data_IF_630986637817
#
_entry.id   IF_630986637817
#
_cell.length_a   1.000
_cell.length_b   1.000
_cell.length_c   1.000
_cell.angle_alpha   90.00
_cell.angle_beta   90.00
_cell.angle_gamma   90.00
#
_symmetry.space_group_name_H-M   'P 1'
#
loop_
_entity.id
_entity.type
_entity.pdbx_description
1 polymer ?
#
# COMPACT_ATOMS: atom_id res chain seq x y z
N UNK A 1 -1.06 -20.43 -15.92
CA UNK A 1 -1.10 -19.04 -14.73
C UNK A 1 -1.98 -18.91 -13.85
N UNK A 2 -3.40 -19.61 -13.83
CA UNK A 2 -4.25 -19.63 -13.00
C UNK A 2 -3.61 -20.64 -11.88
N UNK A 3 -3.10 -21.27 -11.93
CA UNK A 3 -2.35 -22.49 -11.06
C UNK A 3 -1.41 -21.86 -9.94
N UNK A 4 -0.67 -20.50 -10.17
CA UNK A 4 0.25 -20.26 -9.17
C UNK A 4 -0.71 -19.75 -8.03
N UNK A 5 -1.39 -18.66 -8.20
CA UNK A 5 -2.40 -18.38 -6.81
C UNK A 5 -2.91 -19.29 -5.97
N UNK A 6 -3.76 -19.80 -6.87
CA UNK A 6 -4.51 -21.21 -6.06
C UNK A 6 -3.35 -21.83 -5.23
N UNK A 7 -2.49 -21.96 -5.43
CA UNK A 7 -1.14 -22.52 -4.57
C UNK A 7 -0.36 -21.50 -3.30
N UNK A 8 -0.41 -20.43 -3.81
CA UNK A 8 0.13 -19.04 -3.21
C UNK A 8 -0.07 -18.77 -2.28
N UNK A 9 -1.85 -18.79 -2.47
CA UNK A 9 -2.71 -18.35 -1.13
C UNK A 9 -2.78 -19.32 0.55
N UNK A 10 -2.99 -20.61 0.27
CA UNK A 10 -2.63 -21.14 1.04
C UNK A 10 -1.31 -21.58 1.53
N UNK A 11 -0.34 -21.75 0.97
CA UNK A 11 0.94 -21.24 1.18
C UNK A 11 1.64 -20.19 2.06
N UNK A 12 0.71 -19.43 1.87
CA UNK A 12 0.96 -17.94 2.55
C UNK A 12 -0.09 -17.79 3.62
N UNK A 13 -0.95 -18.75 3.65
CA UNK A 13 -1.68 -18.79 4.98
C UNK A 13 -1.27 -19.87 5.93
N UNK A 14 -0.26 -20.86 5.69
CA UNK A 14 0.48 -21.55 6.16
C UNK A 14 1.73 -20.94 6.89
N UNK A 15 2.03 -19.87 6.09
CA UNK A 15 3.63 -19.41 6.38
C UNK A 15 3.13 -17.78 7.36
N UNK A 16 1.17 -17.67 7.04
CA UNK A 16 0.62 -16.76 8.13
C UNK A 16 0.73 -17.26 9.52
N UNK A 17 0.51 -18.48 9.86
CA UNK A 17 1.07 -19.22 10.76
C UNK A 17 2.18 -19.67 11.78
N UNK A 18 3.37 -19.67 11.06
CA UNK A 18 4.46 -19.07 11.30
C UNK A 18 4.87 -17.75 12.45
N UNK A 19 4.12 -16.96 12.17
CA UNK A 19 4.34 -15.46 12.62
C UNK A 19 3.87 -15.50 13.89
N UNK A 20 4.18 -14.80 14.88
CA UNK A 20 3.45 -14.28 15.95
C UNK A 20 2.97 -13.20 15.54
N UNK A 21 1.64 -13.05 15.37
CA UNK A 21 0.47 -11.40 15.38
C UNK A 21 0.63 -10.96 16.12
N UNK A 22 0.23 -9.42 16.53
CA UNK A 22 -0.43 -8.97 17.63
C UNK A 22 -1.60 -8.81 17.43
N UNK A 23 -2.93 -9.19 18.47
CA UNK A 23 -3.37 -8.77 18.78
C UNK A 23 -4.70 -7.75 18.67
N UNK A 24 -3.65 -6.82 18.95
CA UNK A 24 -4.48 -5.11 18.41
C UNK A 24 -3.86 -4.78 17.77
N UNK A 25 -3.97 -4.60 16.53
CA UNK A 25 -3.05 -3.67 14.99
C UNK A 25 -3.38 -2.47 14.82
N UNK A 26 -2.73 -1.60 14.19
CA UNK A 26 -3.16 -0.36 13.67
C UNK A 26 -2.94 -0.50 12.43
N UNK A 27 -2.37 -1.78 11.98
CA UNK A 27 -2.07 -1.71 10.27
C UNK A 27 -3.39 -1.66 9.73
N UNK A 28 -4.65 -2.32 9.90
CA UNK A 28 -6.00 -2.18 9.14
C UNK A 28 -6.48 -1.37 10.34
N UNK A 29 -7.97 -0.74 9.43
CA UNK A 29 -8.93 -0.15 10.10
C UNK A 29 -9.78 -0.85 11.01
N UNK A 30 -9.83 -1.84 10.91
CA UNK A 30 -10.57 -3.39 11.79
C UNK A 30 -9.58 -3.62 12.93
N UNK A 31 -8.38 -3.14 12.71
CA UNK A 31 -7.71 -3.61 13.94
C UNK A 31 -6.66 -5.25 13.60
N UNK A 32 -7.13 -5.57 12.24
CA UNK A 32 -6.14 -6.63 11.90
C UNK A 32 -4.79 -6.99 11.68
N UNK A 33 -3.98 -7.98 12.24
CA UNK A 33 -2.42 -7.98 12.17
C UNK A 33 -2.00 -7.78 10.88
N UNK A 34 -3.13 -8.23 9.30
CA UNK A 34 -2.91 -8.44 8.65
C UNK A 34 -3.18 -7.80 7.62
N UNK A 35 -2.48 -7.82 6.39
CA UNK A 35 -3.51 -7.09 4.94
C UNK A 35 -3.01 -7.30 3.65
N UNK A 36 -3.33 -7.72 3.07
CA UNK A 36 -3.29 -7.90 1.40
C UNK A 36 -3.40 -6.74 0.29
N UNK A 37 -2.28 -6.74 -0.54
CA UNK A 37 -2.14 -5.77 -1.90
C UNK A 37 -2.18 -6.69 -3.21
N UNK A 38 -3.14 -6.68 -3.58
CA UNK A 38 -3.65 -6.51 -4.98
C UNK A 38 -2.52 -5.78 -6.05
N UNK A 39 -1.59 -6.45 -7.10
CA UNK A 39 -1.21 -4.98 -7.73
C UNK A 39 -1.18 -5.88 -9.62
N UNK A 40 -1.64 -4.28 -10.30
CA UNK A 40 -1.96 -4.82 -11.65
C UNK A 40 -0.84 -6.17 -12.12
N UNK A 41 0.16 -6.45 -11.21
CA UNK A 41 1.37 -7.83 -12.04
C UNK A 41 0.33 -8.76 -11.38
N UNK A 42 -0.30 -9.81 -12.19
CA UNK A 42 -0.72 -10.79 -11.84
C UNK A 42 0.26 -12.32 -10.71
N UNK A 43 1.26 -11.35 -11.12
CA UNK A 43 2.33 -12.67 -10.52
C UNK A 43 3.03 -11.96 -8.96
N UNK A 44 2.31 -11.29 -8.90
CA UNK A 44 3.08 -10.16 -7.50
C UNK A 44 1.90 -10.22 -6.43
N UNK A 45 2.35 -11.00 -5.27
CA UNK A 45 1.56 -10.50 -4.52
C UNK A 45 2.05 -10.58 -3.02
N UNK A 46 1.32 -9.45 -2.53
CA UNK A 46 2.12 -8.81 -1.18
C UNK A 46 1.28 -8.57 -0.11
N UNK A 47 1.77 -9.35 0.75
CA UNK A 47 1.14 -9.26 2.15
C UNK A 47 1.94 -8.45 3.20
N UNK A 48 1.27 -7.91 4.48
CA UNK A 48 1.68 -6.64 5.51
C UNK A 48 1.25 -7.05 6.40
N UNK A 49 2.25 -7.70 7.42
CA UNK A 49 1.66 -7.77 8.65
C UNK A 49 2.07 -7.24 9.81
N UNK A 50 1.82 -7.30 10.90
CA UNK A 50 2.18 -6.41 11.79
C UNK A 50 2.74 -7.30 13.26
N UNK A 51 3.62 -7.23 13.74
CA UNK A 51 4.58 -8.74 14.03
C UNK A 51 5.75 -7.53 15.02
N UNK A 52 5.75 -8.98 15.95
CA UNK A 52 7.06 -8.36 16.89
C UNK A 52 8.54 -8.37 15.89
N UNK A 53 9.68 -7.17 16.21
CA UNK A 53 10.76 -6.99 15.86
C UNK A 53 11.47 -8.13 15.75
N UNK A 54 11.57 -9.26 16.76
CA UNK A 54 12.14 -10.31 16.51
C UNK A 54 11.89 -11.10 15.51
N UNK A 55 10.77 -11.04 14.48
CA UNK A 55 10.56 -11.87 13.61
C UNK A 55 10.97 -11.23 12.41
N UNK A 56 11.45 -10.03 12.04
CA UNK A 56 12.23 -9.35 11.28
C UNK A 56 13.31 -10.38 10.55
N UNK A 57 13.45 -10.36 9.61
CA UNK A 57 14.83 -10.77 8.86
C UNK A 57 16.15 -9.98 9.75
N UNK A 58 16.90 -10.87 9.41
CA UNK A 58 18.29 -10.97 10.36
C UNK A 58 18.95 -9.34 9.56
N UNK A 59 19.14 -9.73 8.26
CA UNK A 59 19.40 -8.15 6.95
C UNK A 59 18.81 -6.80 7.24
N UNK A 60 17.60 -7.19 8.09
CA UNK A 60 16.67 -5.71 8.26
C UNK A 60 16.35 -5.34 9.89
N UNK A 61 17.03 -5.96 10.41
CA UNK A 61 16.91 -5.80 12.19
C UNK A 61 17.27 -4.18 12.45
N UNK A 62 18.81 -4.21 11.71
CA UNK A 62 19.12 -2.62 11.88
C UNK A 62 18.04 -1.71 12.20
N UNK A 63 17.23 -1.74 10.96
CA UNK A 63 16.05 -0.74 10.60
C UNK A 63 15.24 -0.54 11.78
N UNK A 64 15.19 -1.25 12.93
CA UNK A 64 13.73 -1.73 13.31
C UNK A 64 14.33 -1.63 15.21
N UNK A 65 15.59 -1.24 15.28
CA UNK A 65 16.30 -0.77 16.59
C UNK A 65 15.73 -0.28 17.68
N UNK A 66 15.59 -0.78 18.91
CA UNK A 66 14.73 -0.09 19.75
C UNK A 66 12.78 -0.21 19.27
N UNK A 67 12.26 -0.67 18.32
CA UNK A 67 11.18 -0.42 17.95
C UNK A 67 10.39 -2.29 19.01
N UNK A 68 9.50 -1.95 19.56
CA UNK A 68 8.56 -3.38 20.26
C UNK A 68 8.08 -4.36 18.93
N UNK A 69 7.45 -3.50 17.46
CA UNK A 69 6.56 -3.86 16.75
C UNK A 69 6.96 -3.29 15.49
N UNK A 70 6.95 -4.15 14.62
CA UNK A 70 7.16 -3.33 13.00
C UNK A 70 5.81 -3.99 12.32
N UNK A 71 5.57 -3.21 10.85
CA UNK A 71 4.70 -3.81 10.01
C UNK A 71 6.12 -4.30 9.01
N UNK A 72 5.77 -5.63 8.76
CA UNK A 72 6.66 -6.69 8.09
C UNK A 72 5.87 -6.81 6.50
N UNK A 73 5.99 -6.23 5.60
CA UNK A 73 5.38 -6.54 3.89
C UNK A 73 6.65 -7.29 3.67
N UNK A 74 5.79 -9.03 3.12
CA UNK A 74 6.51 -9.99 2.08
C UNK A 74 5.58 -9.56 0.88
N UNK A 75 6.75 -10.06 -0.28
CA UNK A 75 6.09 -10.18 -1.45
C UNK A 75 7.27 -11.02 -1.94
N UNK A 76 6.19 -12.26 -2.58
CA UNK A 76 7.12 -13.05 -3.27
C UNK A 76 6.87 -13.35 -4.85
N UNK A 77 7.41 -13.41 -5.37
CA UNK A 77 7.44 -13.16 -7.30
C UNK A 77 8.49 -14.64 -7.47
N UNK A 78 8.16 -14.72 -9.32
CA UNK A 78 9.06 -16.01 -9.58
C UNK A 78 10.69 -16.03 -9.23
N UNK A 79 10.94 -15.13 -8.80
CA UNK A 79 12.61 -14.70 -8.70
C UNK A 79 13.02 -14.72 -7.15
N UNK A 80 11.98 -15.07 -6.37
CA UNK A 80 11.86 -14.88 -4.30
C UNK A 80 11.04 -14.46 -3.88
N UNK A 81 10.96 -14.25 -2.46
CA UNK A 81 10.43 -13.70 -1.91
C UNK A 81 11.46 -12.33 -1.18
N UNK A 82 10.49 -11.20 -1.43
CA UNK A 82 11.67 -10.09 -1.11
C UNK A 82 11.27 -9.73 0.58
N UNK A 83 11.68 -8.59 1.27
CA UNK A 83 11.18 -8.54 2.73
C UNK A 83 11.38 -6.48 2.38
N UNK A 84 9.94 -6.21 2.53
CA UNK A 84 10.33 -4.79 3.51
C UNK A 84 9.91 -4.58 4.21
N UNK A 85 10.59 -3.66 5.75
CA UNK A 85 9.91 -3.42 7.10
C UNK A 85 9.61 -2.25 7.08
N UNK A 86 8.64 -1.65 7.75
CA UNK A 86 8.37 -0.78 8.36
C UNK A 86 8.13 -0.11 9.92
N UNK A 87 8.55 0.89 10.03
CA UNK A 87 8.61 1.71 10.94
C UNK A 87 7.83 2.91 11.73
N UNK A 88 7.35 3.42 13.00
CA UNK A 88 7.35 5.07 12.88
C UNK A 88 8.21 5.77 12.69
N UNK A 89 7.91 6.66 11.99
CA UNK A 89 9.09 8.05 11.89
C UNK A 89 9.48 8.58 12.88
N UNK A 90 11.01 8.72 12.94
CA UNK A 90 11.79 9.49 14.10
C UNK A 90 12.04 10.94 13.59
N UNK A 91 12.29 11.78 14.68
CA UNK A 91 12.91 13.45 14.17
C UNK A 91 14.27 13.46 13.55
N UNK A 92 14.78 12.38 13.38
CA UNK A 92 16.19 12.63 12.51
C UNK A 92 16.03 11.55 11.52
N UNK A 93 14.81 11.09 11.17
CA UNK A 93 14.56 10.36 9.89
C UNK A 93 15.09 11.73 8.71
N UNK A 94 15.69 11.43 7.38
CA UNK A 94 15.51 12.09 6.01
C UNK A 94 13.84 12.68 5.87
N UNK A 95 13.51 13.51 5.73
CA UNK A 95 12.30 14.13 5.40
C UNK A 95 12.74 14.52 4.09
N UNK A 96 12.49 14.15 2.97
CA UNK A 96 12.16 14.46 1.57
C UNK A 96 11.45 15.33 0.89
N UNK A 97 10.39 15.74 1.68
CA UNK A 97 9.62 16.51 1.44
C UNK A 97 9.35 18.06 2.19
N UNK A 98 10.30 18.07 3.87
CA UNK A 98 9.97 19.02 4.67
C UNK A 98 9.07 19.84 4.99
N UNK A 99 7.68 19.52 4.60
CA UNK A 99 6.37 20.57 4.52
C UNK A 99 5.49 20.13 5.42
N UNK A 100 5.13 20.97 6.34
CA UNK A 100 4.15 20.88 7.33
C UNK A 100 2.96 20.61 7.03
N UNK A 101 2.79 20.25 5.66
CA UNK A 101 1.37 19.64 5.19
C UNK A 101 1.03 18.66 5.04
N UNK A 102 2.25 17.91 4.96
CA UNK A 102 2.76 16.25 4.89
C UNK A 102 3.20 15.99 6.20
N UNK A 103 2.25 14.50 6.99
CA UNK A 103 2.47 14.64 8.32
C UNK A 103 3.49 13.01 8.14
N UNK A 104 4.75 13.38 8.15
CA UNK A 104 5.42 11.45 8.26
C UNK A 104 5.01 10.54 9.32
N UNK A 105 4.78 9.55 8.74
CA UNK A 105 3.89 8.49 9.44
C UNK A 105 5.32 7.35 10.07
N UNK A 106 4.93 7.00 8.92
CA UNK A 106 6.37 5.55 9.03
C UNK A 106 7.65 5.97 8.02
N UNK A 107 8.37 5.22 8.03
CA UNK A 107 9.98 4.52 6.87
C UNK A 107 9.98 3.34 6.89
N UNK A 108 9.56 2.97 5.86
CA UNK A 108 9.91 1.97 4.47
C UNK A 108 11.59 1.00 4.07
N UNK A 109 11.78 0.27 4.60
CA UNK A 109 13.29 -0.33 4.48
C UNK A 109 13.42 -1.51 4.03
N UNK A 110 13.61 -1.82 2.31
CA UNK A 110 13.85 -3.42 1.83
C UNK A 110 15.58 -3.16 1.65
N UNK A 111 16.31 -3.14 2.24
CA UNK A 111 17.80 -3.59 1.46
C UNK A 111 18.32 -2.48 0.96
N UNK A 112 17.75 -1.79 0.09
CA UNK A 112 18.29 -0.95 -0.89
C UNK A 112 18.86 0.52 0.18
N UNK A 113 19.65 1.34 -0.51
CA UNK A 113 20.23 2.86 0.19
C UNK A 113 19.15 3.61 0.69
N UNK A 114 18.23 3.91 -0.26
CA UNK A 114 16.86 5.35 0.01
C UNK A 114 15.81 4.56 0.52
N UNK A 115 15.53 5.34 1.88
CA UNK A 115 14.14 4.46 2.46
C UNK A 115 12.78 5.46 1.67
N UNK A 116 11.73 4.41 2.29
CA UNK A 116 10.48 5.30 1.60
C UNK A 116 10.16 5.73 2.57
N UNK A 117 9.71 7.22 2.79
CA UNK A 117 9.00 7.82 3.53
C UNK A 117 7.55 8.39 3.11
N UNK A 118 6.17 7.76 4.34
CA UNK A 118 5.12 7.88 4.33
C UNK A 118 4.50 8.91 5.22
N UNK A 119 3.43 9.62 4.29
CA UNK A 119 2.78 10.77 4.97
C UNK A 119 1.76 10.86 5.03
N UNK A 120 0.68 11.27 5.77
CA UNK A 120 -0.84 11.77 5.65
C UNK A 120 -0.36 12.97 5.44
N UNK A 121 -1.21 13.13 4.38
CA UNK A 121 -1.79 14.56 4.00
C UNK A 121 -3.06 15.17 4.02
N UNK A 122 -3.21 16.15 5.03
CA UNK A 122 -4.78 16.79 5.17
C UNK A 122 -5.00 17.96 4.46
N UNK A 123 -6.43 17.85 3.79
CA UNK A 123 -7.12 18.42 2.67
C UNK A 123 -6.39 18.22 1.25
N UNK A 124 -5.94 17.19 0.78
CA UNK A 124 -5.14 17.37 -0.76
C UNK A 124 -5.80 18.53 -1.46
N UNK A 125 -4.98 18.99 -2.42
CA UNK A 125 -5.32 20.34 -3.18
C UNK A 125 -4.49 19.83 -4.64
N UNK A 126 -5.26 19.92 -5.47
CA UNK A 126 -4.41 20.05 -7.01
C UNK A 126 -3.26 20.55 -7.13
N UNK A 127 -3.17 21.38 -6.41
CA UNK A 127 -1.61 22.38 -6.59
C UNK A 127 -0.74 21.41 -4.99
N UNK A 128 -0.88 21.05 -4.69
CA UNK A 128 -0.28 20.20 -3.34
C UNK A 128 -0.03 19.21 -4.23
N UNK A 129 -1.19 18.29 -4.72
CA UNK A 129 -0.47 17.24 -5.64
C UNK A 129 -0.01 17.02 -6.75
N UNK A 130 0.13 17.95 -7.35
CA UNK A 130 1.04 18.64 -8.45
C UNK A 130 2.23 18.61 -8.39
N UNK A 131 2.65 19.35 -7.27
CA UNK A 131 4.13 19.62 -6.25
C UNK A 131 4.73 18.47 -5.99
N UNK A 132 3.99 17.54 -5.05
CA UNK A 132 4.68 16.11 -5.17
C UNK A 132 4.91 15.27 -6.04
N UNK A 133 3.63 15.17 -7.00
CA UNK A 133 4.29 14.55 -8.09
C UNK A 133 5.44 14.95 -9.52
N UNK A 134 5.87 16.34 -8.99
CA UNK A 134 6.71 16.90 -9.73
C UNK A 134 7.70 16.27 -9.21
N UNK A 135 8.18 15.52 -8.09
CA UNK A 135 9.34 14.92 -8.34
C UNK A 135 9.86 13.61 -9.02
N UNK A 136 8.65 13.11 -9.22
CA UNK A 136 8.61 11.70 -10.11
C UNK A 136 8.65 11.85 -11.52
N UNK A 137 8.41 13.30 -12.00
CA UNK A 137 8.01 13.56 -13.41
C UNK A 137 6.77 13.93 -13.99
N UNK A 138 5.53 13.12 -12.99
CA UNK A 138 4.25 12.54 -13.45
C UNK A 138 2.98 13.18 -12.33
N UNK A 139 3.19 14.68 -12.96
CA UNK A 139 2.43 16.05 -12.70
C UNK A 139 1.77 16.17 -13.53
N UNK A 140 1.31 15.57 -14.76
CA UNK A 140 1.03 15.54 -16.05
C UNK A 140 -0.25 14.26 -16.03
N UNK A 141 0.21 13.33 -15.42
CA UNK A 141 -1.49 12.28 -15.02
C UNK A 141 -1.90 12.48 -13.65
N UNK A 142 -1.91 13.96 -12.96
CA UNK A 142 -2.90 13.96 -11.82
C UNK A 142 -4.24 14.20 -13.09
N UNK A 143 -4.51 14.60 -13.66
CA UNK A 143 -5.73 14.51 -14.41
C UNK A 143 -6.72 13.07 -14.40
N UNK A 144 -5.22 12.29 -14.85
CA UNK A 144 -5.96 10.60 -14.78
C UNK A 144 -6.52 10.57 -13.30
N UNK A 145 -5.29 10.72 -12.56
CA UNK A 145 -5.36 10.27 -11.18
C UNK A 145 -7.39 10.90 -10.75
N UNK A 146 -7.28 12.08 -11.06
CA UNK A 146 -8.72 12.37 -10.19
C UNK A 146 -10.01 11.75 -11.23
N UNK A 147 -10.10 11.50 -12.60
CA UNK A 147 -11.21 10.56 -13.41
C UNK A 147 -10.61 8.76 -13.04
N UNK A 148 -9.92 8.59 -12.41
CA UNK A 148 -9.91 6.82 -11.72
C UNK A 148 -10.38 7.08 -10.38
N UNK A 149 -10.14 8.19 -9.70
CA UNK A 149 -10.72 7.82 -7.91
C UNK A 149 -12.15 8.50 -8.69
N UNK A 150 -12.90 8.70 -9.88
CA UNK A 150 -14.20 9.16 -10.14
C UNK A 150 -14.65 7.92 -10.39
N UNK A 151 -14.11 7.05 -11.19
CA UNK A 151 -14.72 5.75 -12.06
C UNK A 151 -14.59 4.59 -10.55
N UNK A 152 -13.56 4.79 -9.86
CA UNK A 152 -13.51 3.41 -8.25
C UNK A 152 -14.30 3.97 -7.37
N UNK A 153 -15.10 5.36 -6.59
CA UNK A 153 -15.86 5.69 -5.76
C UNK A 153 -17.63 5.82 -6.23
N UNK A 154 -17.41 6.35 -8.15
CA UNK A 154 -18.62 7.07 -8.62
C UNK A 154 -18.73 8.19 -8.31
N UNK A 155 -17.68 8.75 -7.14
CA UNK A 155 -18.11 10.66 -6.52
C UNK A 155 -17.19 11.40 -7.54
N UNK A 156 -17.45 12.49 -7.41
CA UNK A 156 -16.47 13.45 -7.47
C UNK A 156 -15.26 13.93 -6.45
N UNK A 157 -14.10 13.07 -7.59
CA UNK A 157 -12.95 12.95 -6.96
C UNK A 157 -12.15 13.81 -6.05
N UNK A 158 -12.91 15.79 -5.87
CA UNK A 158 -12.01 16.91 -5.40
C UNK A 158 -12.65 16.75 -4.29
N UNK A 159 -14.10 16.22 -4.27
CA UNK A 159 -15.03 16.28 -2.83
C UNK A 159 -14.77 15.12 -2.28
N UNK A 160 -14.54 14.11 -2.98
CA UNK A 160 -14.61 12.75 -2.09
C UNK A 160 -12.74 13.06 -1.26
N UNK A 161 -11.80 13.65 -2.32
CA UNK A 161 -10.83 13.43 -1.62
C UNK A 161 -10.54 14.62 -0.83
N UNK A 162 -10.85 15.56 -0.88
CA UNK A 162 -11.20 16.42 0.06
C UNK A 162 -12.11 16.29 1.61
N UNK A 163 -12.71 14.93 1.54
CA UNK A 163 -13.24 14.82 3.06
C UNK A 163 -12.88 13.87 3.60
N UNK A 164 -11.45 12.96 3.05
CA UNK A 164 -10.40 12.25 3.18
C UNK A 164 -8.82 12.67 3.47
N UNK A 165 -8.32 11.73 4.46
CA UNK A 165 -6.94 11.78 4.68
C UNK A 165 -6.28 11.33 3.52
N UNK A 166 -5.25 11.64 2.82
CA UNK A 166 -4.64 10.89 1.70
C UNK A 166 -3.15 10.33 2.01
N UNK A 167 -2.93 9.33 1.82
CA UNK A 167 -1.76 8.59 2.24
C UNK A 167 -0.79 9.04 0.77
N UNK A 168 0.50 9.47 1.38
CA UNK A 168 1.54 9.53 0.11
C UNK A 168 2.70 9.32 0.15
N UNK A 169 3.15 8.26 -0.17
CA UNK A 169 4.80 7.73 -0.18
C UNK A 169 5.76 8.16 -0.70
N UNK A 170 7.20 8.72 -0.80
CA UNK A 170 8.22 9.02 -1.43
C UNK A 170 9.21 8.30 -1.35
N UNK A 171 10.14 7.88 -2.17
CA UNK A 171 10.94 7.58 -2.10
C UNK A 171 11.47 7.48 -3.60
N UNK A 172 12.87 8.29 -3.85
CA UNK A 172 13.58 8.51 -4.89
C UNK A 172 12.51 9.43 -5.66
N UNK A 173 12.77 9.08 -7.04
CA UNK A 173 11.89 10.12 -8.08
C UNK A 173 10.21 8.50 -8.35
N UNK A 174 9.77 8.20 -7.33
CA UNK A 174 8.67 7.19 -7.41
C UNK A 174 7.90 7.70 -5.86
N UNK A 175 6.86 8.43 -6.38
CA UNK A 175 5.63 8.90 -5.26
C UNK A 175 4.29 7.80 -5.82
N UNK A 176 4.06 7.66 -4.57
CA UNK A 176 2.70 6.79 -4.48
C UNK A 176 1.73 7.55 -3.68
N UNK A 177 0.81 7.27 -4.36
CA UNK A 177 -1.05 7.87 -3.79
C UNK A 177 -1.64 6.97 -3.08
N UNK A 178 -2.29 6.97 -1.82
CA UNK A 178 -2.61 5.88 -1.26
C UNK A 178 -4.47 6.72 -0.92
N UNK A 179 -5.16 5.82 -1.62
CA UNK A 179 -6.61 6.66 -1.07
C UNK A 179 -7.84 5.31 -0.28
N UNK A 180 -8.13 6.03 0.64
CA UNK A 180 -8.76 5.09 1.83
C UNK A 180 -10.47 4.84 1.20
N UNK A 181 -10.57 3.69 0.26
CA UNK A 181 -11.91 3.28 -0.23
C UNK A 181 -12.57 2.23 0.88
N UNK A 182 -12.01 2.06 2.00
CA UNK A 182 -12.87 1.37 3.30
C UNK A 182 -14.18 1.78 3.79
N UNK A 183 -15.21 0.85 3.36
CA UNK A 183 -16.72 1.19 3.73
C UNK A 183 -17.51 1.43 2.25
N UNK A 184 -16.86 1.57 1.07
CA UNK A 184 -17.28 1.96 0.07
C UNK A 184 -17.95 0.85 -0.79
N UNK A 185 -18.84 0.64 -1.59
CA UNK A 185 -19.38 -0.61 -2.02
C UNK A 185 -18.82 -0.26 -3.68
N UNK A 186 -17.34 -0.98 -3.96
CA UNK A 186 -16.96 -0.84 -4.72
C UNK A 186 -17.45 -1.53 -6.01
N UNK A 187 -17.20 -1.41 -7.45
CA UNK A 187 -18.07 -2.53 -8.37
C UNK A 187 -16.97 -3.16 -8.49
N UNK A 188 -17.36 -4.34 -9.52
CA UNK A 188 -16.49 -5.26 -10.09
C UNK A 188 -15.87 -4.73 -11.14
N UNK A 189 -16.71 -3.83 -11.61
CA UNK A 189 -16.23 -3.65 -12.71
C UNK A 189 -15.24 -2.19 -12.91
N UNK A 190 -15.49 -1.35 -12.13
CA UNK A 190 -14.80 0.21 -11.93
C UNK A 190 -13.36 -0.68 -10.93
N UNK A 191 -13.03 -2.02 -10.25
CA UNK A 191 -12.08 -2.61 -10.17
C UNK A 191 -11.23 -3.43 -11.24
N UNK A 192 -12.06 -3.93 -11.93
CA UNK A 192 -11.14 -4.19 -13.16
C UNK A 192 -10.88 -3.51 -14.45
N UNK A 193 -11.54 -2.63 -14.33
CA UNK A 193 -11.02 -0.93 -15.10
C UNK A 193 -9.97 -0.51 -14.76
N UNK A 194 -9.77 -0.42 -13.38
CA UNK A 194 -8.40 -0.52 -12.86
C UNK A 194 -6.90 -1.41 -12.65
N UNK A 195 -7.30 -2.65 -12.73
CA UNK A 195 -6.41 -3.44 -12.25
C UNK A 195 -6.66 -4.63 -13.21
N UNK A 196 -7.03 -4.56 -14.00
CA UNK A 196 -7.58 -5.78 -15.12
C UNK A 196 -8.52 -7.06 -14.81
N UNK A 197 -9.37 -7.38 -15.48
CA UNK A 197 -10.25 -8.80 -15.17
C UNK A 197 -9.61 -10.02 -14.29
N UNK A 198 -8.58 -10.26 -14.66
CA UNK A 198 -7.51 -11.24 -14.07
C UNK A 198 -7.29 -10.88 -12.90
N UNK A 199 -7.15 -9.96 -12.39
CA UNK A 199 -6.78 -9.59 -11.00
C UNK A 199 -8.19 -9.42 -9.99
N UNK A 200 -9.36 -9.27 -10.58
CA UNK A 200 -10.71 -9.22 -10.14
C UNK A 200 -10.88 -11.20 -10.11
N UNK A 201 -10.69 -11.62 -10.95
CA UNK A 201 -10.96 -13.38 -10.74
C UNK A 201 -9.85 -13.76 -9.88
N UNK A 202 -9.03 -13.28 -9.62
CA UNK A 202 -8.07 -13.84 -8.78
C UNK A 202 -8.99 -13.25 -6.99
N UNK A 203 -9.40 -12.13 -6.90
CA UNK A 203 -10.39 -11.91 -5.34
C UNK A 203 -11.21 -12.47 -5.49
N UNK A 204 -12.16 -12.81 -6.03
CA UNK A 204 -13.47 -13.63 -6.22
C UNK A 204 -13.05 -15.13 -5.84
N UNK A 205 -11.79 -15.72 -6.89
CA UNK A 205 -11.82 -17.12 -6.72
C UNK A 205 -10.56 -17.21 -4.78
N UNK A 206 -10.33 -16.20 -4.66
CA UNK A 206 -9.14 -16.49 -2.85
C UNK A 206 -10.53 -17.01 -1.80
N UNK A 207 -11.68 -17.21 -1.95
CA UNK A 207 -12.61 -17.86 -0.71
C UNK A 207 -12.53 -17.16 0.47
N UNK A 208 -11.57 -15.91 0.45
CA UNK A 208 -11.63 -15.03 1.87
C UNK A 208 -12.18 -13.61 1.62
N UNK A 209 -12.96 -13.57 2.99
CA UNK A 209 -13.59 -12.42 2.75
C UNK A 209 -13.26 -11.41 3.14
N UNK A 210 -12.64 -10.34 2.14
CA UNK A 210 -11.95 -9.53 2.36
C UNK A 210 -12.28 -8.22 1.66
N UNK A 211 -12.30 -7.04 2.37
CA UNK A 211 -12.74 -5.42 2.25
C UNK A 211 -11.82 -4.78 1.63
N UNK A 212 -12.03 -3.98 0.67
CA UNK A 212 -11.23 -3.16 -0.02
C UNK A 212 -11.18 -2.30 0.82
N UNK A 213 -9.89 -2.04 1.19
CA UNK A 213 -9.14 -0.57 2.45
C UNK A 213 -8.66 0.39 1.60
N UNK A 214 -7.69 0.27 0.59
CA UNK A 214 -6.92 0.96 0.00
C UNK A 214 -6.90 1.02 -1.15
N UNK A 215 -6.77 2.07 -1.90
CA UNK A 215 -6.59 2.19 -3.31
C UNK A 215 -4.71 2.53 -3.55
N UNK A 216 -4.29 2.41 -4.50
CA UNK A 216 -2.53 3.29 -4.07
C UNK A 216 -2.87 3.02 -5.96
N UNK A 217 -2.18 4.58 -6.36
CA UNK A 217 -1.41 4.89 -7.46
C UNK A 217 0.33 4.86 -7.45
N UNK A 218 1.16 4.50 -7.87
CA UNK A 218 2.56 4.39 -8.47
C UNK A 218 2.63 4.90 -8.88
N UNK A 219 2.96 6.64 -8.82
CA UNK A 219 3.79 7.47 -10.20
C UNK A 219 5.08 7.21 -10.21
N UNK A 220 5.85 6.87 -11.48
CA UNK A 220 6.80 6.70 -11.88
C UNK A 220 7.34 7.34 -13.42
N UNK A 221 8.00 8.61 -13.35
CA UNK A 221 7.82 9.32 -14.75
C UNK A 221 6.43 9.02 -15.71
N UNK A 222 6.22 8.60 -17.05
CA UNK A 222 5.17 8.33 -17.60
C UNK A 222 4.31 7.27 -17.33
N UNK A 223 4.66 6.61 -15.93
CA UNK A 223 4.20 5.56 -15.90
C UNK A 223 3.39 5.52 -14.36
N UNK A 224 1.70 5.15 -14.48
CA UNK A 224 1.30 4.74 -13.39
C UNK A 224 1.24 3.63 -13.35
N UNK A 225 1.20 2.67 -12.12
CA UNK A 225 0.75 1.73 -11.77
C UNK A 225 -0.15 1.48 -10.54
N UNK A 226 -1.30 0.78 -10.40
CA UNK A 226 -2.55 0.19 -9.34
C UNK A 226 -1.86 -0.76 -9.12
N UNK A 227 -2.72 -0.84 -7.48
CA UNK A 227 -2.69 -1.64 -6.69
C UNK A 227 -4.01 -1.25 -5.67
N UNK A 228 -4.48 -2.43 -5.14
CA UNK A 228 -5.45 -2.44 -4.04
C UNK A 228 -5.52 -3.57 -2.74
N UNK A 229 -5.15 -2.29 -1.41
CA UNK A 229 -5.02 -3.25 -1.02
C UNK A 229 -6.49 -4.09 0.04
N UNK A 230 -6.72 -4.55 0.71
CA UNK A 230 -7.38 -5.45 1.12
C UNK A 230 -7.37 -6.06 2.23
N UNK A 231 -8.46 -5.96 3.51
CA UNK A 231 -8.45 -6.20 4.62
C UNK A 231 -9.47 -7.10 5.02
N UNK A 232 -8.80 -8.11 6.18
CA UNK A 232 -10.06 -8.64 6.74
C UNK A 232 -11.62 -7.93 7.65
N UNK A 233 -12.46 -8.46 7.06
CA UNK A 233 -14.08 -7.94 7.90
C UNK A 233 -14.18 -8.60 8.95
N UNK A 234 -14.01 -7.78 10.29
CA UNK A 234 -14.51 -8.18 11.74
C UNK A 234 -15.98 -8.48 12.00
#
# INVERSE_FOLDING_TARGET
>A
MQQNLQRTFPQLEQKLSGFHLLEQSTLTPSGAPWEWMLTENPDELRLTLDVPTTEVPEHLQKYVHGERDCWLSFRENFAGATFKVYRRFHPHDPDPLQDPRFIARLVGFDGHSSPEVYYTLKGPSPALLHHVLQRSGSSHLLPLFYDEVTLLTGQDSRTFLQARKLGVSVREDVVTLYVQVHGLALSARSISQLLGETVLDQWRHSGLVLEPALAVWVFRGNHVQHALGLAPEF
#
